data_IF_076163567650
#
_entry.id   IF_076163567650
#
_cell.length_a   1.000
_cell.length_b   1.000
_cell.length_c   1.000
_cell.angle_alpha   90.00
_cell.angle_beta   90.00
_cell.angle_gamma   90.00
#
_symmetry.space_group_name_H-M   'P 1'
#
loop_
_entity.id
_entity.type
_entity.pdbx_description
1 polymer ?
#
# COMPACT_ATOMS: atom_id res chain seq x y z
N UNK A 1 19.08 -6.31 -5.76
CA UNK A 1 19.26 -6.25 -4.18
C UNK A 1 19.20 -7.55 -3.86
N UNK A 2 19.47 -8.25 -2.66
CA UNK A 2 19.11 -9.44 -1.77
C UNK A 2 18.12 -8.84 -0.61
N UNK A 3 17.84 -7.66 -0.39
CA UNK A 3 16.83 -7.87 0.76
C UNK A 3 15.21 -7.79 0.45
N UNK A 4 14.90 -7.47 -1.33
CA UNK A 4 13.83 -7.83 -1.80
C UNK A 4 13.92 -9.03 -2.67
N UNK A 5 14.50 -10.12 -2.19
CA UNK A 5 14.78 -11.03 -2.88
C UNK A 5 13.70 -12.05 -2.90
N UNK A 6 13.11 -12.19 -1.94
CA UNK A 6 11.91 -12.92 -1.38
C UNK A 6 10.29 -12.39 -2.08
N UNK A 7 10.82 -11.05 -2.49
CA UNK A 7 9.19 -10.37 -2.87
C UNK A 7 8.73 -10.71 -4.29
N UNK A 8 9.95 -11.39 -4.97
CA UNK A 8 9.55 -11.54 -5.93
C UNK A 8 9.40 -12.73 -6.43
N UNK A 9 8.75 -13.89 -5.80
CA UNK A 9 7.36 -15.16 -6.10
C UNK A 9 6.57 -15.11 -6.92
N UNK A 10 6.70 -15.55 -8.20
CA UNK A 10 5.53 -15.71 -8.81
C UNK A 10 3.93 -15.56 -8.40
N UNK A 11 4.04 -16.54 -7.28
CA UNK A 11 3.26 -17.06 -6.26
C UNK A 11 2.23 -15.78 -5.67
N UNK A 12 2.83 -14.59 -5.88
CA UNK A 12 2.98 -12.87 -5.12
C UNK A 12 2.13 -11.94 -6.46
N UNK A 13 2.02 -12.63 -7.80
CA UNK A 13 1.29 -11.75 -8.40
C UNK A 13 -0.05 -11.75 -8.18
N UNK A 14 -0.30 -10.12 -8.17
CA UNK A 14 -2.01 -9.70 -7.69
C UNK A 14 -1.96 -10.50 -6.24
N UNK A 15 -0.87 -10.15 -5.45
CA UNK A 15 -1.29 -10.17 -3.62
C UNK A 15 0.28 -9.82 -3.06
N UNK A 16 0.56 -8.22 -3.53
CA UNK A 16 2.28 -8.16 -3.41
C UNK A 16 3.22 -8.17 -3.85
N UNK A 17 3.32 -9.22 -5.26
CA UNK A 17 4.49 -9.05 -6.05
C UNK A 17 5.49 -7.54 -5.79
N UNK A 18 6.52 -7.96 -5.26
CA UNK A 18 7.33 -6.83 -5.40
C UNK A 18 7.44 -6.23 -3.92
N UNK A 19 6.43 -6.29 -2.94
CA UNK A 19 6.39 -5.82 -1.96
C UNK A 19 7.08 -6.54 -0.73
N UNK A 20 7.66 -5.82 0.44
CA UNK A 20 8.02 -6.61 1.44
C UNK A 20 6.82 -7.14 2.35
N UNK A 21 6.87 -8.37 3.12
CA UNK A 21 5.78 -8.51 3.69
C UNK A 21 6.10 -8.12 5.43
N UNK A 22 5.54 -7.62 6.39
CA UNK A 22 5.87 -7.25 7.34
C UNK A 22 4.88 -6.92 8.87
N UNK A 23 5.42 -6.86 9.93
CA UNK A 23 4.27 -6.57 10.86
C UNK A 23 4.40 -4.87 11.09
N UNK A 24 3.54 -3.89 11.25
CA UNK A 24 3.65 -2.45 11.21
C UNK A 24 3.31 -2.35 12.31
N UNK A 25 1.84 -2.85 12.83
CA UNK A 25 1.52 -2.34 14.61
C UNK A 25 1.37 -3.71 15.21
N UNK A 26 1.43 -4.52 14.50
CA UNK A 26 0.32 -5.98 15.07
C UNK A 26 1.78 -7.24 15.12
N UNK A 27 1.88 -7.87 15.51
CA UNK A 27 3.04 -8.43 15.56
C UNK A 27 2.38 -9.81 14.67
N UNK A 28 1.19 -10.34 14.62
CA UNK A 28 0.75 -11.41 13.93
C UNK A 28 0.29 -10.55 12.50
N UNK A 29 0.77 -10.01 12.15
CA UNK A 29 0.08 -9.43 10.65
C UNK A 29 1.65 -9.32 9.74
N UNK A 30 1.50 -10.87 8.95
CA UNK A 30 2.53 -11.39 8.03
C UNK A 30 1.88 -10.96 6.82
N UNK A 31 1.54 -9.60 6.70
CA UNK A 31 0.92 -9.67 4.96
C UNK A 31 1.47 -8.54 4.47
N UNK A 32 1.67 -8.32 2.97
CA UNK A 32 2.12 -7.24 2.30
C UNK A 32 1.45 -5.98 2.38
N UNK A 33 1.39 -4.84 3.47
CA UNK A 33 0.76 -3.87 3.71
C UNK A 33 1.18 -2.75 3.12
N UNK A 34 0.46 -1.72 2.49
CA UNK A 34 0.79 -0.59 1.50
C UNK A 34 1.31 0.17 2.69
N UNK A 35 0.63 0.90 3.40
CA UNK A 35 1.78 1.63 4.43
C UNK A 35 2.98 1.21 4.61
N UNK A 36 3.36 0.01 5.09
CA UNK A 36 4.67 -0.73 5.37
C UNK A 36 5.51 0.02 3.99
N UNK A 37 5.01 -0.39 3.01
CA UNK A 37 5.90 -0.60 1.79
C UNK A 37 5.60 1.37 1.19
N UNK A 38 4.90 1.70 1.70
CA UNK A 38 4.75 3.45 1.20
C UNK A 38 5.94 3.70 2.21
N UNK A 39 5.86 4.11 3.42
CA UNK A 39 6.84 4.23 4.06
C UNK A 39 8.26 3.72 3.45
N UNK A 40 8.63 2.34 3.51
CA UNK A 40 9.73 1.80 3.10
C UNK A 40 10.21 2.58 1.38
N UNK A 41 9.62 2.70 0.81
CA UNK A 41 9.78 3.85 -0.77
C UNK A 41 10.31 5.29 -0.18
N UNK A 42 9.05 5.59 0.54
CA UNK A 42 9.82 6.96 1.45
C UNK A 42 11.31 7.17 1.39
N UNK A 43 11.05 6.31 2.61
CA UNK A 43 12.40 6.13 3.70
C UNK A 43 13.65 5.94 2.57
N UNK A 44 13.52 5.28 1.65
CA UNK A 44 14.31 4.73 0.46
C UNK A 44 14.85 6.02 -0.53
N UNK A 45 13.55 6.74 -0.60
CA UNK A 45 13.78 8.05 -1.57
C UNK A 45 14.71 8.72 -1.12
N UNK A 46 14.48 9.15 0.19
CA UNK A 46 14.70 10.08 1.07
C UNK A 46 16.52 10.22 0.94
N UNK A 47 16.87 8.67 1.74
CA UNK A 47 18.03 8.27 1.74
C UNK A 47 18.55 8.57 0.18
N UNK A 48 18.23 7.93 -0.85
CA UNK A 48 18.86 8.54 -2.24
C UNK A 48 19.59 9.79 -2.31
N UNK A 49 18.36 11.09 -2.31
CA UNK A 49 18.22 12.44 -2.13
C UNK A 49 20.11 12.74 -1.23
N UNK A 50 19.53 12.33 0.14
CA UNK A 50 20.80 12.79 0.87
C UNK A 50 22.25 11.99 0.58
N UNK A 51 21.99 11.00 0.22
CA UNK A 51 23.65 10.10 0.13
C UNK A 51 23.85 10.60 -1.68
N UNK A 52 22.77 10.99 -2.38
CA UNK A 52 23.51 11.42 -3.61
C UNK A 52 24.37 12.69 -3.58
N UNK A 53 23.68 13.50 -2.37
CA UNK A 53 24.51 15.19 -1.86
C UNK A 53 26.32 14.56 -2.21
N UNK A 54 26.55 13.52 -1.62
CA UNK A 54 27.81 13.12 -0.70
C UNK A 54 28.17 12.21 -1.75
N UNK A 55 27.61 11.10 -2.28
CA UNK A 55 27.71 10.24 -3.54
C UNK A 55 26.53 9.85 -4.75
N UNK A 56 27.10 10.55 -5.87
CA UNK A 56 26.46 10.48 -6.63
C UNK A 56 25.99 8.93 -7.31
N UNK A 57 26.86 8.05 -7.37
CA UNK A 57 26.60 7.26 -8.00
C UNK A 57 25.96 6.30 -6.74
N UNK A 58 26.09 6.46 -6.08
CA UNK A 58 24.94 6.01 -4.40
C UNK A 58 23.63 6.17 -4.42
N UNK A 59 23.89 7.45 -4.65
CA UNK A 59 22.19 8.41 -4.64
C UNK A 59 21.40 7.64 -5.68
N UNK A 60 22.06 7.29 -6.97
CA UNK A 60 21.52 6.97 -8.35
C UNK A 60 20.76 5.71 -8.54
N UNK A 61 22.06 5.05 -7.59
CA UNK A 61 21.69 3.56 -7.03
C UNK A 61 20.41 3.18 -6.15
N UNK A 62 20.17 4.21 -5.46
CA UNK A 62 19.38 3.84 -4.14
C UNK A 62 17.56 4.51 -4.68
N UNK A 63 18.03 5.28 -5.85
CA UNK A 63 16.68 6.59 -6.76
C UNK A 63 16.28 4.96 -7.47
N UNK A 64 16.71 4.81 -8.36
CA UNK A 64 16.51 3.68 -9.35
C UNK A 64 15.99 2.29 -8.70
N UNK A 65 16.38 2.06 -7.17
CA UNK A 65 15.70 0.67 -6.65
C UNK A 65 14.34 1.11 -5.73
N UNK A 66 14.38 2.71 -5.47
CA UNK A 66 12.97 3.41 -4.57
C UNK A 66 12.05 3.49 -6.10
N UNK A 67 12.30 3.56 -7.02
CA UNK A 67 11.35 4.10 -8.25
C UNK A 67 11.35 2.82 -8.81
N UNK A 68 12.07 1.52 -8.55
CA UNK A 68 11.33 0.14 -8.86
C UNK A 68 10.36 -0.60 -7.91
N UNK A 69 10.51 0.10 -6.97
CA UNK A 69 9.80 -0.33 -5.76
C UNK A 69 8.48 0.11 -5.26
N UNK A 70 8.46 1.29 -6.15
CA UNK A 70 7.26 2.59 -5.98
C UNK A 70 6.27 1.89 -7.29
N UNK A 71 7.34 1.23 -8.62
CA UNK A 71 5.93 0.74 -9.42
C UNK A 71 5.27 -0.14 -8.73
N UNK A 72 6.61 -1.26 -8.55
CA UNK A 72 5.90 -2.82 -7.34
C UNK A 72 4.66 -2.44 -6.69
N UNK A 73 4.52 -1.49 -5.99
CA UNK A 73 3.24 -1.25 -4.34
C UNK A 73 2.40 -0.69 -5.80
N UNK A 74 2.86 0.10 -6.66
CA UNK A 74 1.30 0.70 -6.99
C UNK A 74 0.73 -0.35 -8.28
N UNK A 75 1.61 -1.02 -8.39
CA UNK A 75 0.88 -2.39 -9.84
C UNK A 75 0.04 -3.30 -8.61
N UNK A 76 0.83 -3.63 -7.42
CA UNK A 76 -0.02 -4.66 -6.67
C UNK A 76 -0.92 -3.74 -6.10
N UNK A 77 -1.03 -2.44 -5.24
CA UNK A 77 -2.32 -1.31 -5.46
C UNK A 77 -3.37 -1.99 -6.56
N UNK A 78 -3.23 -1.32 -7.96
CA UNK A 78 -4.33 -1.41 -8.26
C UNK A 78 -4.70 -2.34 -8.90
N UNK A 79 -3.72 -4.12 -8.95
CA UNK A 79 -4.21 -4.76 -8.92
C UNK A 79 -5.11 -5.35 -7.73
N UNK A 80 -4.85 -5.54 -6.81
CA UNK A 80 -5.91 -5.61 -5.99
C UNK A 80 -7.50 -4.68 -5.79
N UNK A 81 -7.05 -3.34 -5.73
CA UNK A 81 -8.13 -2.62 -6.18
C UNK A 81 -9.25 -2.55 -7.46
N UNK A 82 -8.36 -3.31 -8.24
CA UNK A 82 -9.28 -3.61 -9.26
C UNK A 82 -10.41 -4.98 -9.03
N UNK A 83 -9.93 -5.79 -8.21
CA UNK A 83 -10.23 -6.86 -7.68
C UNK A 83 -11.57 -6.50 -6.72
N UNK A 84 -11.51 -5.04 -5.82
CA UNK A 84 -12.43 -4.68 -4.61
C UNK A 84 -13.71 -4.94 -4.91
N UNK A 85 -14.41 -4.99 -4.14
CA UNK A 85 -15.87 -5.15 -4.18
C UNK A 85 -16.56 -3.51 -4.03
N UNK A 86 -17.17 -2.63 -5.09
CA UNK A 86 -17.72 -1.27 -5.14
C UNK A 86 -18.71 -1.10 -3.75
N UNK A 87 -18.95 0.02 -3.19
CA UNK A 87 -19.65 0.36 -2.30
C UNK A 87 -20.46 1.74 -3.18
N UNK A 88 -21.70 2.23 -2.66
CA UNK A 88 -21.85 3.50 -2.65
C UNK A 88 -21.71 4.07 -2.03
N UNK A 89 -21.38 5.89 -1.87
CA UNK A 89 -21.22 6.81 -1.11
C UNK A 89 -22.30 7.50 -0.79
N UNK A 90 -23.49 6.65 -1.23
CA UNK A 90 -24.84 8.14 -0.07
C UNK A 90 -24.91 9.45 -1.58
N UNK A 91 -24.25 9.57 -2.33
CA UNK A 91 -24.76 10.76 -3.20
C UNK A 91 -24.70 10.32 -4.64
N UNK A 92 -25.11 9.43 -4.98
CA UNK A 92 -25.24 8.59 -6.29
C UNK A 92 -23.92 8.06 -6.12
N UNK A 93 -22.92 8.18 -6.09
CA UNK A 93 -21.82 7.95 -7.10
C UNK A 93 -21.29 6.78 -5.84
N UNK A 94 -19.97 5.67 -6.69
CA UNK A 94 -20.08 4.48 -6.28
C UNK A 94 -18.18 4.57 -6.34
N UNK A 95 -17.44 3.67 -5.19
CA UNK A 95 -16.57 4.15 -5.49
C UNK A 95 -16.41 2.09 -4.58
N UNK A 96 -15.07 1.85 -5.68
CA UNK A 96 -14.17 0.65 -4.97
C UNK A 96 -13.25 0.71 -3.31
N UNK A 97 -13.83 -0.31 -2.98
CA UNK A 97 -13.31 -0.19 -1.13
C UNK A 97 -11.88 -0.80 -1.64
N UNK A 98 -10.54 0.08 -1.05
CA UNK A 98 -9.39 -0.09 -0.93
C UNK A 98 -8.67 -0.82 0.25
N UNK A 99 -8.00 -2.06 0.41
CA UNK A 99 -7.34 -2.88 1.45
C UNK A 99 -5.57 -2.17 1.98
N UNK A 100 -6.32 -2.72 3.35
CA UNK A 100 -4.31 -1.87 3.79
C UNK A 100 -3.89 -3.46 3.16
N UNK A 101 -3.95 -4.32 2.73
CA UNK A 101 -2.87 -5.05 1.83
C UNK A 101 -3.30 -6.29 0.69
N UNK A 102 -2.26 -5.89 0.07
CA UNK A 102 -2.48 -6.75 -1.27
C UNK A 102 -3.04 -8.02 -1.59
N UNK A 103 -3.16 -8.67 -0.61
CA UNK A 103 -3.35 -10.39 -0.57
C UNK A 103 -5.20 -10.14 -0.17
N UNK A 104 -5.96 -9.20 0.24
CA UNK A 104 -7.46 -9.38 0.37
C UNK A 104 -7.79 -8.04 0.02
N UNK A 105 -8.04 -7.85 -1.28
CA UNK A 105 -8.74 -7.22 -2.03
C UNK A 105 -10.20 -6.16 -1.48
N UNK A 106 -10.24 -5.43 -0.70
CA UNK A 106 -11.27 -4.98 0.06
C UNK A 106 -11.53 -4.89 1.44
N UNK A 107 -12.61 -4.92 1.89
CA UNK A 107 -12.81 -4.47 3.40
C UNK A 107 -12.38 -5.82 4.11
N UNK A 108 -11.53 -5.73 5.14
CA UNK A 108 -10.87 -6.60 5.63
C UNK A 108 -12.08 -7.84 6.26
N UNK A 109 -13.40 -7.40 6.91
CA UNK A 109 -13.93 -8.28 7.36
C UNK A 109 -14.63 -8.87 6.31
N UNK A 110 -14.62 -9.01 5.27
CA UNK A 110 -14.95 -10.12 3.87
C UNK A 110 -13.19 -11.25 4.03
N UNK A 111 -12.57 -11.11 4.35
CA UNK A 111 -11.77 -11.88 4.47
C UNK A 111 -10.58 -12.48 5.55
N UNK A 112 -11.42 -12.12 6.22
CA UNK A 112 -10.83 -12.98 7.86
C UNK A 112 -12.12 -13.34 8.50
N UNK A 113 -12.05 -14.86 8.16
CA UNK A 113 -12.97 -15.76 8.53
C UNK A 113 -12.56 -16.23 10.38
N UNK A 114 -11.43 -15.63 11.00
CA UNK A 114 -11.19 -16.07 12.13
C UNK A 114 -10.76 -14.58 12.92
N UNK A 115 -11.36 -14.81 13.97
CA UNK A 115 -11.81 -13.04 15.27
C UNK A 115 -10.10 -12.82 15.63
N UNK A 116 -9.21 -13.62 15.59
CA UNK A 116 -7.61 -13.43 15.86
C UNK A 116 -6.94 -12.52 15.58
N UNK A 117 -7.75 -11.93 14.04
CA UNK A 117 -6.60 -10.46 13.47
C UNK A 117 -7.58 -9.58 13.69
N UNK A 118 -7.79 -9.06 15.35
CA UNK A 118 -8.18 -8.22 15.67
C UNK A 118 -6.92 -6.77 16.29
N UNK A 119 -6.55 -6.35 15.01
CA UNK A 119 -5.60 -5.61 14.98
C UNK A 119 -6.39 -4.40 15.18
N UNK A 120 -6.44 -3.42 16.19
CA UNK A 120 -6.22 -2.24 16.51
C UNK A 120 -7.57 -1.33 15.71
N UNK A 121 -8.73 -2.08 16.14
CA UNK A 121 -10.00 -1.15 15.72
C UNK A 121 -10.52 -1.96 14.37
N UNK A 122 -11.05 -3.21 14.89
CA UNK A 122 -12.18 -3.67 13.48
C UNK A 122 -12.87 -2.57 12.97
N UNK A 123 -12.30 -1.59 12.32
CA UNK A 123 -13.36 -0.84 11.91
C UNK A 123 -12.83 -0.45 10.25
N UNK A 124 -13.98 0.08 9.34
CA UNK A 124 -13.57 -0.16 7.97
C UNK A 124 -12.70 1.42 8.00
N UNK A 125 -12.73 2.65 8.63
CA UNK A 125 -12.51 3.70 8.74
C UNK A 125 -11.01 3.68 9.03
N UNK A 126 -9.92 2.24 9.93
CA UNK A 126 -8.54 2.44 10.07
C UNK A 126 -8.43 1.96 8.92
N UNK A 127 -9.43 0.79 8.50
CA UNK A 127 -8.84 -0.13 6.86
C UNK A 127 -8.00 1.03 6.09
N UNK A 128 -8.68 2.20 5.44
CA UNK A 128 -8.62 3.35 4.81
C UNK A 128 -7.14 3.69 5.21
N UNK A 129 -7.09 4.24 6.64
CA UNK A 129 -5.90 4.80 7.48
C UNK A 129 -4.60 4.11 7.32
N UNK A 130 -4.83 3.13 7.28
CA UNK A 130 -3.75 2.15 7.64
C UNK A 130 -3.07 1.25 6.20
N UNK A 131 -3.32 1.64 5.00
CA UNK A 131 -3.06 1.38 4.32
C UNK A 131 -3.29 2.21 3.23
N UNK A 132 -4.29 1.94 2.27
CA UNK A 132 -4.30 3.17 0.80
C UNK A 132 -3.76 4.92 1.03
N UNK A 133 -4.24 5.35 2.05
CA UNK A 133 -3.96 6.48 2.56
C UNK A 133 -2.19 6.65 2.90
N UNK A 134 -2.05 6.16 2.97
CA UNK A 134 0.02 6.14 3.30
C UNK A 134 0.51 6.07 1.58
N UNK A 135 -0.16 5.43 0.69
CA UNK A 135 0.27 5.81 -0.70
C UNK A 135 0.33 7.07 -0.78
N UNK A 136 -0.52 7.75 -0.93
CA UNK A 136 -0.44 9.23 -1.22
C UNK A 136 0.46 10.01 -0.02
N UNK A 137 0.00 9.70 1.47
CA UNK A 137 0.86 10.24 2.00
C UNK A 137 2.85 9.93 1.95
N UNK A 138 3.11 8.61 1.60
CA UNK A 138 4.46 8.63 1.21
C UNK A 138 4.93 8.61 -0.21
N UNK A 139 3.89 9.56 -0.64
CA UNK A 139 4.08 10.05 -2.65
C UNK A 139 4.09 8.62 -3.64
N UNK A 140 3.73 7.63 -3.01
CA UNK A 140 3.57 6.46 -3.82
C UNK A 140 2.63 6.92 -5.05
N UNK A 141 1.36 7.51 -4.68
CA UNK A 141 0.27 7.71 -5.35
C UNK A 141 0.51 9.43 -5.61
N UNK A 142 1.05 9.64 -6.88
CA UNK A 142 0.89 11.62 -6.30
C UNK A 142 -0.50 12.08 -6.13
N UNK A 143 -0.72 13.40 -5.06
CA UNK A 143 -2.09 14.35 -4.84
C UNK A 143 -3.18 14.26 -5.70
N UNK A 144 -2.54 14.82 -7.02
CA UNK A 144 -3.33 15.21 -8.29
C UNK A 144 -4.19 14.13 -9.24
N UNK A 145 -3.13 12.71 -8.72
CA UNK A 145 -3.74 11.28 -9.45
C UNK A 145 -5.11 11.62 -9.18
N UNK A 146 -6.18 10.93 -10.29
CA UNK A 146 -7.34 10.36 -9.97
C UNK A 146 -7.81 9.10 -8.94
N UNK A 147 -6.66 8.31 -8.61
CA UNK A 147 -6.58 7.38 -7.81
C UNK A 147 -6.63 7.85 -6.25
N UNK A 148 -6.10 8.92 -5.78
CA UNK A 148 -5.90 9.79 -4.87
C UNK A 148 -7.07 10.58 -4.40
N UNK A 149 -7.52 10.80 -5.19
CA UNK A 149 -9.13 11.70 -5.06
C UNK A 149 -10.51 10.99 -4.97
N UNK A 150 -9.97 9.57 -5.51
CA UNK A 150 -10.97 8.19 -5.56
C UNK A 150 -10.54 8.04 -3.39
N UNK A 151 -9.30 7.79 -3.18
CA UNK A 151 -9.24 7.38 -1.98
C UNK A 151 -9.52 8.30 -1.01
N UNK A 152 -9.22 9.69 -0.85
CA UNK A 152 -9.67 10.80 -0.43
C UNK A 152 -11.24 10.94 -0.09
N UNK A 153 -12.16 11.08 -1.28
CA UNK A 153 -13.59 10.51 -1.67
C UNK A 153 -14.44 9.19 -0.40
N UNK A 154 -13.70 8.26 -0.97
CA UNK A 154 -13.91 7.15 -0.50
C UNK A 154 -14.06 7.17 1.35
N UNK A 155 -12.90 7.67 1.59
CA UNK A 155 -12.48 7.72 3.11
C UNK A 155 -13.76 8.79 3.95
N UNK A 156 -13.82 10.34 3.01
CA UNK A 156 -14.79 10.93 3.92
C UNK A 156 -16.28 10.88 3.75
N UNK A 157 -16.57 9.94 2.79
CA UNK A 157 -18.07 10.16 2.79
C UNK A 157 -18.43 8.77 2.86
N UNK A 158 -17.93 7.69 3.53
CA UNK A 158 -17.96 6.83 4.39
C UNK A 158 -18.18 6.55 5.66
N UNK A 159 -17.63 7.89 6.27
CA UNK A 159 -17.56 8.34 7.55
C UNK A 159 -19.64 9.49 7.86
#
# INVERSE_FOLDING_TARGET
>A
MRWRAKSFDEKLRGKGYGMIDGKVADPEDPFHQFMLNGYGYLGLSRMAETLGAIDPACGDSLRREAEAWRQDVRESFFQSLAQSPVVPLGDGTWCPTAAPWAEAPGPRLLFLKNEKFRSHGTFTVPDGLLGPMYLVFCEVIEPDEPAARMLVSCFFLQT
#
